data_IF_740912054828
#
_entry.id   IF_740912054828
#
_cell.length_a   1.000
_cell.length_b   1.000
_cell.length_c   1.000
_cell.angle_alpha   90.00
_cell.angle_beta   90.00
_cell.angle_gamma   90.00
#
_symmetry.space_group_name_H-M   'P 1'
#
loop_
_entity.id
_entity.type
_entity.pdbx_description
1 polymer ?
#
# COMPACT_ATOMS: atom_id res chain seq x y z
N UNK A 1 -46.45 22.76 37.05
CA UNK A 1 -45.50 22.54 36.31
C UNK A 1 -45.16 21.15 36.16
N UNK A 2 -45.47 20.63 34.91
CA UNK A 2 -45.04 18.95 34.55
C UNK A 2 -43.67 19.02 34.30
N UNK A 3 -42.93 18.47 34.83
CA UNK A 3 -41.73 17.48 34.28
C UNK A 3 -41.71 16.85 32.82
N UNK A 4 -40.91 17.42 31.72
CA UNK A 4 -40.64 16.81 30.58
C UNK A 4 -40.03 15.10 30.78
N UNK A 5 -40.55 14.73 30.93
CA UNK A 5 -39.41 13.70 30.94
C UNK A 5 -37.98 13.34 29.19
N UNK A 6 -37.15 13.40 29.38
CA UNK A 6 -36.49 13.59 28.04
C UNK A 6 -35.81 11.99 28.08
N UNK A 7 -36.57 11.36 27.24
CA UNK A 7 -35.73 10.19 26.54
C UNK A 7 -34.57 10.29 26.54
N UNK A 8 -33.76 9.46 26.65
CA UNK A 8 -32.59 9.69 26.75
C UNK A 8 -32.08 9.14 25.42
N UNK A 9 -32.15 9.68 23.95
CA UNK A 9 -31.93 8.59 22.79
C UNK A 9 -30.34 8.24 23.42
N UNK A 10 -30.14 6.93 22.82
CA UNK A 10 -28.76 6.30 23.23
C UNK A 10 -27.92 7.06 21.88
N UNK A 11 -27.12 7.88 22.31
CA UNK A 11 -25.83 8.50 21.75
C UNK A 11 -25.32 7.47 20.72
N UNK A 12 -25.51 7.10 20.15
CA UNK A 12 -24.39 6.85 18.57
C UNK A 12 -23.69 8.03 18.58
N UNK A 13 -22.54 8.17 19.92
CA UNK A 13 -21.48 8.93 19.85
C UNK A 13 -20.35 8.74 18.81
N UNK A 14 -20.72 9.70 17.24
CA UNK A 14 -19.90 9.74 16.22
C UNK A 14 -18.48 9.60 16.65
N UNK A 15 -17.95 10.29 17.94
CA UNK A 15 -16.63 10.22 17.84
C UNK A 15 -16.06 8.78 18.60
N UNK A 16 -17.25 7.71 18.70
CA UNK A 16 -16.55 6.52 19.03
C UNK A 16 -16.58 5.89 17.97
N UNK A 17 -14.94 5.97 18.00
CA UNK A 17 -14.35 4.59 16.82
C UNK A 17 -15.19 3.45 17.22
N UNK A 18 -15.47 2.57 16.19
CA UNK A 18 -16.10 0.95 16.43
C UNK A 18 -14.18 0.05 16.92
N UNK A 19 -14.30 -1.06 17.58
CA UNK A 19 -12.92 -1.74 17.53
C UNK A 19 -13.37 -2.06 16.11
N UNK A 20 -11.70 -1.77 15.78
CA UNK A 20 -11.52 -1.84 13.75
C UNK A 20 -11.11 -3.85 14.50
N UNK A 21 -11.51 -4.56 13.38
CA UNK A 21 -11.88 -5.41 12.69
C UNK A 21 -10.37 -5.72 12.46
N UNK A 22 -9.23 -6.89 13.15
CA UNK A 22 -7.94 -6.95 12.25
C UNK A 22 -7.81 -7.21 10.99
N UNK A 23 -8.43 -6.63 10.41
CA UNK A 23 -8.08 -6.35 8.42
C UNK A 23 -6.35 -7.34 8.50
N UNK A 24 -6.63 -8.38 8.06
CA UNK A 24 -5.31 -8.93 7.18
C UNK A 24 -4.47 -8.01 6.66
N UNK A 25 -3.41 -7.90 7.31
CA UNK A 25 -2.89 -6.69 6.73
C UNK A 25 -2.62 -6.72 5.13
N UNK A 26 -2.08 -5.60 4.56
CA UNK A 26 -2.20 -6.18 3.00
C UNK A 26 -1.14 -7.47 2.46
N UNK A 27 -1.88 -8.33 2.26
CA UNK A 27 -1.84 -9.86 1.44
C UNK A 27 -0.03 -9.49 0.58
N UNK A 28 1.15 -9.80 1.46
CA UNK A 28 2.60 -9.52 0.39
C UNK A 28 2.12 -10.30 -0.54
N UNK A 29 1.74 -10.22 -1.83
CA UNK A 29 1.65 -10.59 -3.04
C UNK A 29 2.98 -11.62 -2.95
N UNK A 30 2.71 -13.12 -2.81
CA UNK A 30 3.57 -13.82 -2.80
C UNK A 30 3.99 -13.40 -4.70
N UNK A 31 5.49 -13.14 -4.23
CA UNK A 31 6.61 -12.92 -5.70
C UNK A 31 5.90 -13.20 -6.76
N UNK A 32 5.44 -12.11 -7.73
CA UNK A 32 5.07 -12.32 -8.67
C UNK A 32 6.86 -12.78 -9.22
N UNK A 33 7.01 -14.09 -9.97
CA UNK A 33 8.26 -14.68 -10.07
C UNK A 33 8.53 -13.73 -11.63
N UNK A 34 9.17 -12.68 -11.73
CA UNK A 34 9.24 -11.74 -13.12
C UNK A 34 10.55 -12.44 -13.68
N UNK A 35 10.30 -13.23 -14.43
CA UNK A 35 11.66 -13.40 -15.00
C UNK A 35 12.82 -12.35 -15.26
N UNK A 36 13.88 -12.16 -14.81
CA UNK A 36 14.82 -11.37 -14.80
C UNK A 36 15.27 -10.83 -16.14
N UNK A 37 15.47 -11.47 -17.21
CA UNK A 37 15.12 -10.86 -18.53
C UNK A 37 13.83 -9.59 -18.49
N UNK A 38 12.91 -10.06 -18.15
CA UNK A 38 11.77 -9.27 -18.48
C UNK A 38 12.16 -8.15 -17.49
N UNK A 39 12.52 -7.87 -16.39
CA UNK A 39 12.79 -6.81 -15.43
C UNK A 39 13.56 -6.35 -16.26
N UNK A 40 15.00 -6.54 -16.67
CA UNK A 40 16.14 -5.72 -17.40
C UNK A 40 15.52 -4.98 -18.77
N UNK A 41 14.58 -5.31 -19.28
CA UNK A 41 13.91 -4.67 -20.27
C UNK A 41 13.21 -3.25 -19.99
N UNK A 42 12.09 -3.81 -18.93
CA UNK A 42 11.47 -2.62 -18.48
C UNK A 42 12.42 -1.72 -17.57
N UNK A 43 13.56 -1.41 -17.04
CA UNK A 43 14.62 -0.89 -16.82
C UNK A 43 15.18 -0.34 -17.69
N UNK A 44 15.44 -0.43 -18.78
CA UNK A 44 16.17 -0.35 -19.82
C UNK A 44 14.90 0.55 -20.62
N UNK A 45 13.71 0.47 -20.44
CA UNK A 45 12.87 1.61 -21.16
C UNK A 45 12.80 2.34 -20.10
N UNK A 46 12.74 2.41 -18.77
CA UNK A 46 12.56 3.54 -17.70
C UNK A 46 13.44 4.37 -18.12
N UNK A 47 14.90 4.53 -17.93
CA UNK A 47 16.01 5.13 -18.64
C UNK A 47 16.26 5.60 -20.36
N UNK A 48 15.38 4.71 -21.11
CA UNK A 48 15.07 5.51 -22.51
C UNK A 48 14.16 6.34 -21.82
N UNK A 49 13.11 6.59 -21.40
CA UNK A 49 12.35 7.18 -21.11
C UNK A 49 12.60 8.31 -20.38
N UNK A 50 14.16 8.48 -19.78
CA UNK A 50 14.79 9.35 -18.89
C UNK A 50 13.87 9.96 -16.97
N UNK A 51 13.10 8.42 -16.89
CA UNK A 51 12.09 8.42 -16.01
C UNK A 51 13.63 7.60 -14.76
N UNK A 52 14.42 7.15 -14.94
CA UNK A 52 15.57 6.80 -14.67
C UNK A 52 16.96 6.86 -14.90
N UNK A 53 17.89 7.40 -13.91
CA UNK A 53 19.60 7.94 -14.03
C UNK A 53 19.49 6.58 -14.70
N UNK A 54 21.10 6.43 -15.47
CA UNK A 54 21.88 5.48 -15.67
C UNK A 54 22.83 4.81 -14.18
N UNK A 55 22.99 5.74 -13.54
CA UNK A 55 23.13 5.10 -12.24
C UNK A 55 22.35 4.35 -11.44
N UNK A 56 20.86 5.17 -11.35
CA UNK A 56 19.74 3.96 -10.41
C UNK A 56 19.81 2.76 -11.11
N UNK A 57 19.77 2.58 -12.68
CA UNK A 57 19.95 1.71 -13.46
C UNK A 57 20.65 0.46 -13.13
N UNK A 58 21.95 0.38 -12.98
CA UNK A 58 23.24 0.18 -12.39
C UNK A 58 23.10 -0.73 -11.05
N UNK A 59 22.36 0.35 -10.18
CA UNK A 59 22.13 -0.22 -8.32
C UNK A 59 20.98 -1.04 -8.68
N UNK A 60 19.70 -1.00 -9.60
CA UNK A 60 18.59 -1.88 -9.89
C UNK A 60 18.90 -3.17 -10.73
N UNK A 61 19.46 -3.23 -11.51
CA UNK A 61 20.66 -4.16 -12.12
C UNK A 61 20.79 -4.98 -11.46
N UNK A 62 22.08 -4.72 -10.46
CA UNK A 62 22.97 -5.29 -9.18
C UNK A 62 21.46 -5.81 -8.47
N UNK A 63 20.25 -5.92 -8.00
CA UNK A 63 19.47 -6.67 -7.38
C UNK A 63 18.63 -7.36 -7.40
N UNK A 64 18.70 -7.36 -9.56
CA UNK A 64 17.95 -8.32 -10.28
C UNK A 64 18.99 -9.60 -10.67
N UNK A 65 20.23 -9.73 -10.86
CA UNK A 65 21.46 -10.37 -10.72
C UNK A 65 22.44 -11.43 -9.41
N UNK A 66 21.67 -10.07 -8.46
CA UNK A 66 22.25 -11.00 -6.95
C UNK A 66 21.25 -11.04 -6.10
N UNK A 67 20.29 -11.95 -6.19
CA UNK A 67 18.69 -11.55 -5.44
C UNK A 67 19.79 -12.27 -3.73
#
# INVERSE_FOLDING_TARGET
MRRVAATRARGTDLLVRPPCPDLPGPIRSPGLVVDPVEQLKELDDLVTRGLLSPEEFEQQKGRILSP
#
